data_IF_900117600224
#
_entry.id   IF_900117600224
#
_cell.length_a   1.000
_cell.length_b   1.000
_cell.length_c   1.000
_cell.angle_alpha   90.00
_cell.angle_beta   90.00
_cell.angle_gamma   90.00
#
_symmetry.space_group_name_H-M   'P 1'
#
loop_
_entity.id
_entity.type
_entity.pdbx_description
1 polymer ?
#
# COMPACT_ATOMS: atom_id res chain seq x y z
N UNK A 1 4.96 -23.25 7.07
CA UNK A 1 5.88 -22.05 6.00
C UNK A 1 6.85 -22.69 5.17
N UNK A 2 7.37 -23.90 5.74
CA UNK A 2 8.42 -24.85 5.01
C UNK A 2 7.82 -24.95 3.38
N UNK A 3 6.04 -25.37 3.53
CA UNK A 3 5.85 -26.05 2.02
C UNK A 3 5.40 -24.57 1.38
N UNK A 4 4.85 -23.40 2.04
CA UNK A 4 4.84 -22.03 1.36
C UNK A 4 5.81 -21.72 0.34
N UNK A 5 7.17 -21.74 1.57
CA UNK A 5 8.43 -21.27 0.37
C UNK A 5 8.91 -22.65 -0.47
N UNK A 6 8.31 -23.41 -0.36
CA UNK A 6 8.98 -24.71 -1.31
C UNK A 6 8.33 -24.28 -2.31
N UNK A 7 6.65 -23.87 -2.27
CA UNK A 7 5.63 -23.82 -3.92
C UNK A 7 6.58 -22.20 -3.86
N UNK A 8 6.60 -21.49 -3.51
CA UNK A 8 6.75 -20.03 -4.09
C UNK A 8 8.27 -19.73 -4.66
N UNK A 9 9.13 -20.79 -4.13
CA UNK A 9 10.53 -21.13 -4.82
C UNK A 9 10.18 -21.45 -6.41
N UNK A 10 9.41 -22.29 -6.23
CA UNK A 10 8.81 -23.40 -7.67
C UNK A 10 8.60 -22.61 -8.83
N UNK A 11 6.94 -21.81 -8.44
CA UNK A 11 6.33 -21.60 -9.18
C UNK A 11 6.20 -19.60 -9.35
N UNK A 12 6.92 -18.67 -8.34
CA UNK A 12 6.93 -17.58 -8.18
C UNK A 12 8.41 -17.01 -8.22
N UNK A 13 8.29 -15.73 -8.49
CA UNK A 13 9.82 -14.84 -8.63
C UNK A 13 10.37 -14.70 -6.90
N UNK A 14 12.03 -15.25 -7.59
CA UNK A 14 12.96 -15.70 -6.69
C UNK A 14 12.73 -14.13 -5.46
N UNK A 15 12.45 -12.33 -5.90
CA UNK A 15 12.45 -11.94 -4.92
C UNK A 15 11.43 -12.37 -3.86
N UNK A 16 9.81 -13.02 -4.28
CA UNK A 16 9.11 -13.12 -3.76
C UNK A 16 9.49 -14.84 -2.54
N UNK A 17 10.21 -14.88 -3.19
CA UNK A 17 11.08 -16.51 -2.14
C UNK A 17 11.95 -15.62 -1.07
N UNK A 18 13.13 -14.87 -1.53
CA UNK A 18 13.27 -14.14 -0.44
C UNK A 18 12.78 -13.11 0.52
N UNK A 19 11.60 -12.31 0.27
CA UNK A 19 11.39 -11.89 0.78
C UNK A 19 10.07 -12.93 1.92
N UNK A 20 9.68 -13.68 1.84
CA UNK A 20 9.26 -14.94 2.74
C UNK A 20 10.00 -15.09 3.48
N UNK A 21 11.62 -15.63 2.91
CA UNK A 21 12.27 -15.98 3.78
C UNK A 21 13.10 -15.15 4.69
N UNK A 22 12.87 -14.14 4.13
CA UNK A 22 13.01 -12.94 5.38
C UNK A 22 12.03 -12.78 6.32
N UNK A 23 10.72 -12.95 6.22
CA UNK A 23 9.96 -12.59 7.34
C UNK A 23 9.78 -14.32 8.20
N UNK A 24 9.99 -14.95 7.17
CA UNK A 24 10.58 -16.55 8.28
C UNK A 24 11.79 -16.47 9.39
N UNK A 25 12.92 -15.53 9.00
CA UNK A 25 14.01 -15.66 9.52
C UNK A 25 14.16 -14.66 10.86
N UNK A 26 13.13 -13.25 10.18
CA UNK A 26 12.57 -12.62 11.94
C UNK A 26 11.89 -12.81 12.60
N UNK A 27 11.72 -14.26 12.57
CA UNK A 27 10.79 -14.85 13.44
C UNK A 27 9.17 -13.78 13.59
N UNK A 28 8.65 -13.48 12.24
CA UNK A 28 7.58 -12.31 12.64
C UNK A 28 6.18 -13.38 12.63
N UNK A 29 6.11 -14.43 11.87
CA UNK A 29 4.64 -15.14 11.07
C UNK A 29 4.45 -15.52 12.05
N UNK A 30 3.05 -15.38 12.72
CA UNK A 30 2.27 -15.61 13.94
C UNK A 30 1.16 -16.93 13.13
N UNK A 31 0.65 -17.97 13.90
CA UNK A 31 -0.15 -18.77 13.93
C UNK A 31 -1.15 -18.46 12.89
N UNK A 32 -1.40 -17.73 12.29
CA UNK A 32 -1.82 -16.85 11.28
C UNK A 32 -1.40 -16.58 10.06
N UNK A 33 -0.44 -17.63 9.26
CA UNK A 33 0.28 -17.22 8.32
C UNK A 33 -0.30 -16.59 7.10
N UNK A 34 -1.31 -17.04 6.74
CA UNK A 34 -2.01 -16.43 5.48
C UNK A 34 -2.39 -14.89 5.96
N UNK A 35 -2.85 -14.83 6.96
CA UNK A 35 -3.49 -13.30 7.43
C UNK A 35 -1.90 -12.35 7.36
N UNK A 36 -1.09 -12.78 8.25
CA UNK A 36 0.29 -11.94 8.33
C UNK A 36 0.53 -11.75 6.84
N UNK A 37 0.66 -12.46 5.83
CA UNK A 37 1.04 -12.42 4.53
C UNK A 37 0.15 -11.90 3.43
N UNK A 38 -0.96 -11.63 3.77
CA UNK A 38 -2.30 -11.42 3.21
C UNK A 38 -2.24 -9.67 3.78
N UNK A 39 -1.33 -9.45 4.84
CA UNK A 39 -1.80 -8.17 5.39
C UNK A 39 -0.43 -6.87 4.41
N UNK A 40 -1.15 -5.87 3.70
CA UNK A 40 0.23 -4.98 2.98
C UNK A 40 1.03 -4.39 3.86
N UNK A 41 0.62 -4.13 4.76
CA UNK A 41 1.25 -3.14 6.27
C UNK A 41 2.52 -3.74 6.82
N UNK A 42 2.19 -5.28 6.96
CA UNK A 42 3.61 -6.09 7.01
C UNK A 42 4.85 -5.90 5.88
N UNK A 43 4.60 -5.81 4.73
CA UNK A 43 5.41 -5.28 3.54
C UNK A 43 6.10 -4.29 3.65
N UNK A 44 5.46 -3.15 3.68
CA UNK A 44 5.83 -2.02 4.03
C UNK A 44 6.81 -1.83 5.56
N UNK A 45 6.58 -2.29 6.65
CA UNK A 45 7.28 -2.53 7.78
C UNK A 45 8.44 -3.09 7.92
N UNK A 46 8.64 -4.40 7.17
CA UNK A 46 9.29 -5.49 7.33
C UNK A 46 10.37 -5.44 6.55
N UNK A 47 9.84 -5.45 5.07
CA UNK A 47 10.62 -5.23 4.06
C UNK A 47 11.49 -3.73 3.78
N UNK A 48 11.12 -3.05 4.26
CA UNK A 48 12.22 -1.35 4.81
C UNK A 48 13.92 -2.10 4.39
N UNK A 49 14.31 -3.25 4.71
CA UNK A 49 15.39 -3.44 4.93
C UNK A 49 16.08 -3.89 3.63
N UNK A 50 14.96 -4.99 2.96
CA UNK A 50 15.35 -5.33 1.79
C UNK A 50 15.09 -4.40 0.02
N UNK A 51 14.66 -3.01 0.69
CA UNK A 51 14.28 -2.15 -0.58
C UNK A 51 15.33 -2.13 -1.65
N UNK A 52 17.12 -2.10 -0.97
CA UNK A 52 18.08 -2.00 -2.11
C UNK A 52 17.67 -3.38 -3.05
N UNK A 53 17.73 -4.64 -2.42
CA UNK A 53 17.51 -5.53 -3.00
C UNK A 53 16.31 -6.03 -4.28
N UNK A 54 15.39 -5.44 -3.35
CA UNK A 54 13.81 -5.46 -4.10
C UNK A 54 14.13 -4.79 -5.69
N UNK A 55 13.78 -3.29 -5.06
CA UNK A 55 13.91 -1.96 -5.99
C UNK A 55 15.25 -2.19 -7.48
N UNK A 56 16.31 -2.44 -6.80
CA UNK A 56 17.58 -1.86 -7.42
C UNK A 56 18.07 -3.48 -8.49
N UNK A 57 18.23 -4.24 -7.32
CA UNK A 57 18.81 -6.31 -7.77
C UNK A 57 17.96 -6.63 -8.88
N UNK A 58 16.87 -6.74 -8.27
CA UNK A 58 15.79 -7.27 -8.78
C UNK A 58 14.85 -6.67 -10.11
N UNK A 59 14.79 -5.67 -9.82
CA UNK A 59 14.21 -4.23 -10.72
C UNK A 59 12.85 -4.30 -10.35
N UNK A 60 12.16 -4.55 -9.04
CA UNK A 60 11.20 -5.39 -9.08
C UNK A 60 10.49 -4.16 -7.73
N UNK A 61 9.03 -4.27 -6.77
CA UNK A 61 8.17 -3.49 -6.43
C UNK A 61 7.79 -4.58 -5.09
N UNK A 62 7.92 -3.80 -3.85
CA UNK A 62 6.78 -4.08 -2.56
C UNK A 62 5.58 -4.76 -3.37
N UNK A 63 4.71 -4.10 -4.26
CA UNK A 63 3.51 -4.16 -5.07
C UNK A 63 3.41 -5.72 -5.62
N UNK A 64 4.58 -5.78 -6.68
CA UNK A 64 4.45 -6.82 -7.77
C UNK A 64 4.85 -8.26 -6.40
N UNK A 65 5.54 -8.49 -5.17
CA UNK A 65 5.90 -9.46 -4.36
C UNK A 65 4.86 -9.89 -3.48
N UNK A 66 4.02 -9.05 -3.28
CA UNK A 66 2.58 -8.34 -2.64
C UNK A 66 1.33 -9.37 -3.48
N UNK A 67 1.18 -8.96 -4.80
CA UNK A 67 0.84 -9.45 -6.25
C UNK A 67 0.87 -11.16 -6.12
N UNK A 68 2.17 -11.64 -5.40
CA UNK A 68 2.44 -13.01 -6.07
C UNK A 68 2.07 -13.98 -4.89
N UNK A 69 2.07 -13.26 -4.00
CA UNK A 69 1.80 -13.66 -2.64
C UNK A 69 0.09 -13.69 -2.34
N UNK A 70 -0.54 -12.65 -2.93
CA UNK A 70 -2.29 -12.75 -3.12
C UNK A 70 -2.61 -13.96 -4.18
N UNK A 71 -1.80 -14.15 -5.31
CA UNK A 71 -2.23 -15.23 -6.12
C UNK A 71 -1.92 -16.68 -5.63
N UNK A 72 -0.56 -16.86 -5.19
CA UNK A 72 -0.77 -18.08 -4.01
C UNK A 72 -1.90 -18.39 -3.14
N UNK A 73 -2.49 -17.39 -2.90
CA UNK A 73 -3.62 -18.07 -2.33
C UNK A 73 -5.05 -17.60 -2.50
N UNK A 74 -4.90 -17.64 -4.12
CA UNK A 74 -6.52 -17.42 -4.58
C UNK A 74 -7.22 -16.02 -3.95
N UNK A 75 -6.38 -15.10 -3.69
CA UNK A 75 -6.79 -13.63 -3.39
C UNK A 75 -6.66 -12.62 -4.28
N UNK A 76 -7.75 -11.71 -4.40
CA UNK A 76 -7.42 -10.17 -4.99
C UNK A 76 -6.41 -9.57 -4.48
N UNK A 77 -5.30 -9.26 -5.40
CA UNK A 77 -4.58 -8.07 -4.93
C UNK A 77 -5.01 -7.03 -4.71
N UNK A 78 -5.99 -6.56 -5.10
CA UNK A 78 -6.88 -5.36 -4.64
C UNK A 78 -7.97 -5.33 -3.48
N UNK A 79 -7.35 -6.01 -2.82
CA UNK A 79 -8.40 -6.37 -1.16
C UNK A 79 -8.42 -5.54 -0.37
N UNK A 80 -9.04 -5.99 0.95
CA UNK A 80 -8.88 -5.25 2.37
C UNK A 80 -8.09 -4.56 2.78
N UNK A 81 -6.84 -5.46 2.72
CA UNK A 81 -5.64 -4.83 3.21
C UNK A 81 -4.80 -3.76 3.04
N UNK A 82 -4.56 -4.17 1.44
CA UNK A 82 -4.02 -2.94 0.66
C UNK A 82 -4.78 -1.66 0.64
N UNK A 83 -6.50 -1.75 0.37
CA UNK A 83 -7.20 -0.81 0.51
C UNK A 83 -6.75 -0.20 2.31
N UNK A 84 -6.90 -0.92 3.51
CA UNK A 84 -6.98 0.13 4.45
C UNK A 84 -5.30 0.80 4.96
N UNK A 85 -4.41 -0.01 4.09
CA UNK A 85 -3.36 0.27 4.53
C UNK A 85 -3.00 1.72 3.41
N UNK A 86 -3.54 1.91 2.11
CA UNK A 86 -3.85 3.22 1.35
C UNK A 86 -4.26 4.03 1.77
N UNK A 87 -5.25 3.90 2.61
CA UNK A 87 -6.15 4.87 3.35
C UNK A 87 -5.59 5.48 4.37
N UNK A 88 -5.22 4.84 5.33
CA UNK A 88 -4.15 4.91 6.13
C UNK A 88 -2.89 6.04 6.06
N UNK A 89 -2.71 6.10 5.02
CA UNK A 89 -1.39 6.94 4.40
C UNK A 89 -1.88 8.09 4.04
N UNK A 90 -3.67 8.71 4.40
CA UNK A 90 -3.96 9.36 3.48
C UNK A 90 -4.91 10.54 4.30
N UNK A 91 -5.34 9.75 5.40
CA UNK A 91 -6.35 10.33 6.31
C UNK A 91 -6.15 11.19 7.29
N UNK A 92 -5.20 10.76 7.35
CA UNK A 92 -4.09 11.67 8.72
C UNK A 92 -3.44 12.83 8.38
N UNK A 93 -3.79 13.08 6.60
CA UNK A 93 -2.94 13.97 6.11
C UNK A 93 -4.02 15.71 6.37
N UNK A 94 -3.60 16.75 6.72
CA UNK A 94 -4.22 18.18 6.72
C UNK A 94 -3.52 18.88 5.20
N UNK A 95 -4.55 19.22 4.03
CA UNK A 95 -4.29 19.56 3.12
C UNK A 95 -3.70 21.36 3.38
N UNK A 96 -4.41 22.00 4.37
CA UNK A 96 -4.29 23.01 4.91
C UNK A 96 -2.73 23.49 5.22
N UNK A 97 -1.55 22.79 5.87
CA UNK A 97 -0.12 22.10 6.09
C UNK A 97 0.53 23.11 4.81
N UNK A 98 0.08 22.21 3.90
CA UNK A 98 0.62 22.50 2.27
C UNK A 98 0.64 23.90 1.95
N UNK A 99 -0.60 24.77 2.44
CA UNK A 99 -0.43 26.16 1.95
C UNK A 99 0.76 27.10 2.65
N UNK A 100 1.01 26.65 3.55
CA UNK A 100 2.32 27.04 4.36
C UNK A 100 3.86 27.07 3.98
N UNK A 101 3.80 25.90 3.01
CA UNK A 101 5.04 25.43 2.20
C UNK A 101 5.28 26.50 0.86
N UNK A 102 6.41 25.88 0.87
CA UNK A 102 6.74 26.91 -0.91
C UNK A 102 6.04 26.85 -2.08
N UNK A 103 5.55 27.46 -2.75
CA UNK A 103 4.19 27.84 -3.42
C UNK A 103 4.48 26.06 -4.45
N UNK A 104 5.86 25.73 -5.36
CA UNK A 104 6.00 25.07 -5.77
C UNK A 104 5.92 23.44 -5.05
N UNK A 105 6.59 23.17 -3.91
CA UNK A 105 6.14 21.97 -3.22
C UNK A 105 4.75 21.93 -2.09
N UNK A 106 4.33 23.16 -1.98
CA UNK A 106 2.74 22.73 -1.54
C UNK A 106 1.84 21.85 -2.78
N UNK A 107 2.15 23.12 -4.05
CA UNK A 107 1.19 22.35 -4.91
C UNK A 107 1.62 20.69 -5.32
N UNK A 108 3.05 20.37 -5.71
CA UNK A 108 3.03 19.03 -6.04
C UNK A 108 2.96 18.41 -4.72
N UNK A 109 2.91 18.65 -3.58
CA UNK A 109 2.50 17.73 -2.14
C UNK A 109 0.74 17.72 -2.18
N UNK A 110 0.03 18.38 -2.55
CA UNK A 110 -1.02 18.50 -2.85
C UNK A 110 -1.63 17.18 -4.31
N UNK A 111 -0.76 17.44 -5.41
CA UNK A 111 -0.79 16.73 -6.33
C UNK A 111 -0.53 14.89 -5.96
N UNK A 112 0.32 14.71 -5.11
CA UNK A 112 0.67 13.83 -4.45
C UNK A 112 -0.61 13.15 -3.65
N UNK A 113 -1.33 13.85 -2.57
CA UNK A 113 -2.22 13.46 -1.91
C UNK A 113 -3.20 12.92 -2.89
N UNK A 114 -3.55 14.25 -4.12
CA UNK A 114 -5.23 13.96 -4.85
C UNK A 114 -4.44 12.70 -5.26
N UNK A 115 -3.55 12.48 -6.49
CA UNK A 115 -3.00 10.47 -6.60
C UNK A 115 -3.06 9.71 -5.84
N UNK A 116 -2.94 9.72 -4.86
CA UNK A 116 -3.37 9.03 -3.26
C UNK A 116 -4.29 8.38 -3.18
N UNK A 117 -5.54 9.82 -3.19
CA UNK A 117 -6.80 9.12 -2.83
C UNK A 117 -7.46 9.16 -4.15
N UNK A 118 -7.18 8.91 -5.48
CA UNK A 118 -7.78 8.87 -7.06
C UNK A 118 -7.41 7.19 -7.06
N UNK A 119 -6.08 6.84 -6.30
CA UNK A 119 -5.89 5.07 -5.97
C UNK A 119 -6.74 4.22 -5.19
N UNK A 120 -7.66 5.25 -4.22
CA UNK A 120 -8.51 4.61 -3.12
C UNK A 120 -9.62 4.79 -4.44
N UNK A 121 -9.99 5.62 -4.97
CA UNK A 121 -11.43 5.73 -5.41
C UNK A 121 -11.45 4.58 -6.50
N UNK A 122 -10.26 4.00 -6.97
CA UNK A 122 -9.98 3.10 -8.44
C UNK A 122 -10.21 2.01 -7.95
N UNK A 123 -9.39 1.98 -6.46
CA UNK A 123 -10.14 -0.01 -6.05
C UNK A 123 -11.13 -0.43 -6.12
N UNK A 124 -11.04 -1.94 -6.55
CA UNK A 124 -12.29 -2.79 -6.75
C UNK A 124 -12.73 -3.13 -5.47
N UNK A 125 -11.95 -3.19 -3.87
CA UNK A 125 -12.46 -3.15 -3.10
C UNK A 125 -13.46 -1.93 -2.49
N UNK A 126 -12.78 -0.88 -2.79
CA UNK A 126 -13.37 0.40 -2.69
C UNK A 126 -14.63 0.66 -3.46
N UNK A 127 -14.47 0.49 -4.71
CA UNK A 127 -15.91 0.04 -5.30
C UNK A 127 -16.85 -0.39 -5.17
N UNK A 128 -16.32 -1.82 -4.29
CA UNK A 128 -17.47 -3.24 -4.04
C UNK A 128 -17.88 -2.69 -2.89
N UNK A 129 -17.43 -1.95 -1.28
CA UNK A 129 -17.84 -1.56 -0.62
C UNK A 129 -17.74 -0.32 -0.34
N UNK A 130 -18.48 0.98 -1.30
CA UNK A 130 -18.54 2.38 -0.91
C UNK A 130 -19.57 2.96 0.09
N UNK A 131 -21.12 1.76 0.38
CA UNK A 131 -21.49 2.41 1.22
C UNK A 131 -21.63 2.50 2.99
N UNK A 132 -19.93 1.84 2.66
CA UNK A 132 -19.80 1.22 4.42
C UNK A 132 -18.29 2.53 4.81
N UNK A 133 -17.97 3.10 3.42
CA UNK A 133 -16.55 3.97 3.70
C UNK A 133 -16.87 4.91 2.96
N UNK A 134 -16.17 6.05 3.38
CA UNK A 134 -16.23 6.38 4.65
C UNK A 134 -16.03 7.97 4.73
N UNK A 135 -16.39 8.37 6.51
CA UNK A 135 -17.12 9.81 6.30
C UNK A 135 -15.70 10.70 6.12
N UNK A 136 -14.11 10.29 6.85
CA UNK A 136 -13.29 10.71 7.09
C UNK A 136 -12.78 10.77 5.53
N UNK A 137 -12.70 9.88 4.61
CA UNK A 137 -12.18 10.22 3.48
C UNK A 137 -13.14 11.46 2.95
N UNK A 138 -14.04 11.66 2.65
CA UNK A 138 -15.07 12.86 2.55
C UNK A 138 -15.04 13.99 2.62
N UNK A 139 -14.34 14.33 4.15
CA UNK A 139 -14.09 15.26 4.87
C UNK A 139 -12.77 15.49 4.45
N UNK A 140 -11.78 15.13 3.98
CA UNK A 140 -10.62 15.05 3.47
C UNK A 140 -10.53 15.53 2.18
N UNK A 141 -11.60 14.69 1.48
CA UNK A 141 -11.71 14.96 -0.29
C UNK A 141 -12.01 16.79 -0.39
N UNK A 142 -12.67 16.96 0.71
CA UNK A 142 -13.44 18.53 0.69
C UNK A 142 -12.43 19.37 0.78
N UNK A 143 -11.88 19.29 2.26
CA UNK A 143 -10.34 20.27 2.62
C UNK A 143 -9.72 20.06 1.71
N UNK A 144 -9.11 19.33 0.25
CA UNK A 144 -8.34 19.50 -0.76
C UNK A 144 -8.58 20.44 -1.79
N UNK A 145 -10.06 20.10 -1.78
CA UNK A 145 -11.19 20.57 -2.96
C UNK A 145 -10.70 22.29 -2.40
N UNK A 146 -11.21 22.66 -1.01
CA UNK A 146 -10.93 24.38 -0.62
C UNK A 146 -9.54 24.72 -0.31
N UNK A 147 -8.63 23.80 -0.63
CA UNK A 147 -6.96 24.49 -0.39
C UNK A 147 -6.87 24.47 -2.00
N UNK A 148 -7.23 23.60 -3.18
CA UNK A 148 -6.81 23.85 -4.07
C UNK A 148 -7.54 24.87 -4.74
N UNK A 149 -8.53 25.32 -4.50
CA UNK A 149 -9.62 26.43 -4.94
C UNK A 149 -8.61 27.81 -4.27
N UNK A 150 -8.90 27.98 -2.95
CA UNK A 150 -7.67 29.09 -2.68
C UNK A 150 -6.37 29.31 -3.48
N UNK A 151 -5.79 28.14 -4.07
CA UNK A 151 -4.60 28.34 -4.76
C UNK A 151 -4.60 28.86 -6.13
N UNK A 152 -5.90 28.68 -6.65
CA UNK A 152 -6.66 29.38 -8.33
C UNK A 152 -6.04 27.91 -8.74
N UNK A 153 -6.49 26.64 -8.60
CA UNK A 153 -6.29 25.54 -9.18
C UNK A 153 -8.41 24.29 -8.94
#
# INVERSE_FOLDING_TARGET
MEEILNEIEKNYSKITYLCLEHFKNKKLLSNNIKEFLLNYSNYDRYLNDMANIIYNQYESSIDEVYKEVCNYFNEEYDNKYLYEYRLKRVINQDPKVYLQLDEDIGKNALKKLEDRINLIYQSTYYKKNKEKINKDLFELVNELKLVQKALGR
#
